data_IF_558941234651
#
_entry.id   IF_558941234651
#
_cell.length_a   1.000
_cell.length_b   1.000
_cell.length_c   1.000
_cell.angle_alpha   90.00
_cell.angle_beta   90.00
_cell.angle_gamma   90.00
#
_symmetry.space_group_name_H-M   'P 1'
#
loop_
_entity.id
_entity.type
_entity.pdbx_description
1 polymer ?
#
# COMPACT_ATOMS: atom_id res chain seq x y z
N UNK A 1 19.30 -24.86 -1.79
CA UNK A 1 18.51 -23.44 -1.48
C UNK A 1 18.14 -22.24 -2.17
N UNK A 2 16.95 -22.47 -2.32
CA UNK A 2 16.37 -21.54 -3.20
C UNK A 2 17.05 -19.76 -3.25
N UNK A 3 17.47 -19.09 -3.91
CA UNK A 3 18.20 -18.14 -3.44
C UNK A 3 16.54 -16.45 -2.93
N UNK A 4 17.00 -15.54 -2.54
CA UNK A 4 15.78 -14.69 -2.50
C UNK A 4 15.46 -13.88 -3.65
N UNK A 5 16.29 -14.18 -4.53
CA UNK A 5 15.63 -13.69 -6.02
C UNK A 5 14.57 -14.99 -6.64
N UNK A 6 15.17 -15.71 -6.63
CA UNK A 6 14.35 -16.87 -7.03
C UNK A 6 12.45 -17.11 -6.57
N UNK A 7 12.68 -16.67 -5.32
CA UNK A 7 11.58 -16.88 -4.08
C UNK A 7 10.92 -15.44 -4.75
N UNK A 8 11.34 -13.98 -4.74
CA UNK A 8 10.49 -13.30 -5.00
C UNK A 8 9.83 -13.57 -6.04
N UNK A 9 10.64 -13.85 -7.07
CA UNK A 9 9.98 -13.91 -8.67
C UNK A 9 8.95 -14.96 -8.52
N UNK A 10 9.05 -15.73 -7.75
CA UNK A 10 7.92 -17.13 -7.83
C UNK A 10 6.31 -16.47 -6.97
N UNK A 11 6.53 -15.46 -5.83
CA UNK A 11 5.77 -14.79 -4.81
C UNK A 11 5.03 -13.98 -5.89
N UNK A 12 6.02 -13.03 -6.72
CA UNK A 12 5.48 -11.37 -7.13
C UNK A 12 4.30 -11.36 -7.82
N UNK A 13 4.26 -12.25 -8.95
CA UNK A 13 2.76 -12.23 -9.41
C UNK A 13 1.75 -12.60 -9.10
N UNK A 14 1.85 -13.26 -7.96
CA UNK A 14 0.64 -13.16 -7.38
C UNK A 14 0.30 -12.28 -6.19
N UNK A 15 1.39 -11.47 -5.38
CA UNK A 15 0.79 -10.01 -5.05
C UNK A 15 0.78 -9.23 -5.75
N UNK A 16 1.04 -9.04 -7.23
CA UNK A 16 0.32 -8.07 -7.91
C UNK A 16 -1.51 -8.28 -8.30
N UNK A 17 -1.32 -9.66 -7.90
CA UNK A 17 -2.96 -9.64 -8.45
C UNK A 17 -3.54 -9.58 -7.55
N UNK A 18 -3.27 -10.01 -6.16
CA UNK A 18 -3.94 -9.21 -4.79
C UNK A 18 -4.10 -8.21 -4.90
N UNK A 19 -3.03 -7.32 -5.57
CA UNK A 19 -3.14 -5.61 -5.44
C UNK A 19 -3.83 -5.20 -6.17
N UNK A 20 -4.27 -5.68 -7.48
CA UNK A 20 -5.02 -5.18 -8.82
C UNK A 20 -6.46 -6.16 -8.06
N UNK A 21 -6.81 -7.00 -7.00
CA UNK A 21 -8.01 -7.20 -6.80
C UNK A 21 -8.31 -8.38 -7.94
N UNK A 22 -7.32 -9.23 -8.65
CA UNK A 22 -7.48 -10.15 -9.48
C UNK A 22 -7.75 -11.37 -8.67
N UNK A 23 -8.53 -12.29 -9.31
CA UNK A 23 -8.23 -13.85 -8.52
C UNK A 23 -7.36 -14.34 -8.69
N UNK A 24 -7.12 -15.30 -7.18
CA UNK A 24 -5.72 -15.93 -6.92
C UNK A 24 -6.27 -17.39 -6.56
N UNK A 25 -5.85 -18.31 -6.93
CA UNK A 25 -6.12 -20.07 -6.67
C UNK A 25 -5.83 -20.30 -5.38
N UNK A 26 -6.35 -21.12 -4.76
CA UNK A 26 -5.83 -21.91 -3.86
C UNK A 26 -4.36 -22.18 -3.13
N UNK A 27 -3.86 -22.79 -4.43
CA UNK A 27 -2.52 -22.86 -4.42
C UNK A 27 -1.86 -22.03 -4.70
N UNK A 28 -1.89 -20.90 -5.49
CA UNK A 28 -1.02 -19.47 -5.65
C UNK A 28 -1.08 -18.74 -4.04
N UNK A 29 -2.27 -19.04 -3.46
CA UNK A 29 -2.10 -18.71 -1.94
C UNK A 29 -1.46 -19.05 -1.10
N UNK A 30 -1.34 -20.60 -1.11
CA UNK A 30 -0.38 -21.36 -0.04
C UNK A 30 0.95 -21.11 -0.68
N UNK A 31 1.05 -21.24 -1.62
CA UNK A 31 2.72 -21.40 -2.45
C UNK A 31 3.05 -19.86 -1.87
N UNK A 32 2.67 -18.41 -1.66
CA UNK A 32 2.86 -17.69 -0.97
C UNK A 32 3.47 -17.75 0.25
N UNK A 33 2.13 -18.01 0.91
CA UNK A 33 2.68 -18.44 2.54
C UNK A 33 3.42 -19.14 2.54
N UNK A 34 4.14 -20.18 2.25
CA UNK A 34 4.87 -20.96 2.18
C UNK A 34 6.55 -20.42 2.41
N UNK A 35 6.37 -19.36 1.33
CA UNK A 35 7.88 -19.06 0.70
C UNK A 35 7.74 -17.72 1.64
N UNK A 36 7.00 -17.11 1.97
CA UNK A 36 7.12 -16.01 3.05
C UNK A 36 7.44 -15.93 4.65
N UNK A 37 6.85 -17.23 4.63
CA UNK A 37 7.08 -18.08 6.30
C UNK A 37 8.59 -18.81 6.16
N UNK A 38 9.05 -19.48 5.07
CA UNK A 38 10.63 -19.42 4.93
C UNK A 38 11.55 -18.52 4.92
N UNK A 39 11.23 -17.64 3.99
CA UNK A 39 12.16 -16.10 4.27
C UNK A 39 12.55 -15.18 4.95
N UNK A 40 10.87 -15.72 6.55
CA UNK A 40 10.88 -15.01 7.53
C UNK A 40 11.95 -16.11 8.82
N UNK A 41 12.20 -17.03 8.15
CA UNK A 41 12.57 -18.24 9.20
C UNK A 41 14.19 -18.46 9.35
N UNK A 42 14.75 -18.03 8.29
CA UNK A 42 16.09 -18.46 7.88
C UNK A 42 17.25 -17.78 8.37
N UNK A 43 16.88 -16.31 8.85
CA UNK A 43 18.13 -15.92 9.01
C UNK A 43 18.74 -15.29 10.17
N UNK A 44 17.91 -15.77 11.44
CA UNK A 44 17.93 -14.74 12.81
C UNK A 44 19.60 -14.44 13.26
N UNK A 45 20.28 -15.57 12.81
CA UNK A 45 21.72 -15.41 13.08
C UNK A 45 22.65 -14.48 12.67
N UNK A 46 23.30 -13.57 12.78
CA UNK A 46 24.60 -13.06 13.10
C UNK A 46 24.86 -12.95 11.30
N UNK A 47 25.30 -12.36 10.67
CA UNK A 47 26.39 -12.23 10.18
C UNK A 47 26.33 -10.65 9.43
N UNK A 48 26.48 -9.53 9.54
CA UNK A 48 26.99 -8.24 8.68
C UNK A 48 25.74 -8.08 7.08
N UNK A 49 25.44 -9.07 6.78
CA UNK A 49 24.93 -9.15 5.42
C UNK A 49 23.57 -8.90 5.71
N UNK A 50 22.46 -8.43 4.79
CA UNK A 50 21.04 -7.99 5.08
C UNK A 50 20.65 -9.41 4.79
N UNK A 51 19.19 -9.62 6.05
CA UNK A 51 18.41 -11.00 6.02
C UNK A 51 17.60 -10.77 4.57
N UNK A 52 17.13 -12.12 4.62
CA UNK A 52 16.11 -12.31 3.64
C UNK A 52 14.99 -11.46 4.11
N UNK A 53 14.81 -11.75 4.96
CA UNK A 53 13.15 -10.81 5.39
C UNK A 53 13.18 -9.91 5.35
N UNK A 54 14.72 -9.08 5.30
CA UNK A 54 14.57 -7.48 4.77
C UNK A 54 14.66 -7.03 4.20
N UNK A 55 15.06 -8.15 3.16
CA UNK A 55 15.31 -7.88 1.11
C UNK A 55 13.54 -8.50 1.09
N UNK A 56 12.65 -9.06 1.78
CA UNK A 56 11.65 -8.71 1.40
C UNK A 56 11.12 -7.77 1.86
N UNK A 57 10.62 -7.23 2.74
CA UNK A 57 10.71 -5.65 3.74
C UNK A 57 10.55 -4.71 2.20
N UNK A 58 11.60 -4.68 1.79
CA UNK A 58 12.01 -3.44 0.91
C UNK A 58 11.31 -4.16 -0.31
N UNK A 59 11.42 -4.88 -0.93
CA UNK A 59 10.88 -5.17 -2.51
C UNK A 59 9.60 -5.31 -2.20
N UNK A 60 8.95 -5.02 -1.31
CA UNK A 60 7.26 -5.28 -0.52
C UNK A 60 7.09 -3.80 -0.80
N UNK A 61 7.72 -3.18 -0.19
CA UNK A 61 7.89 -1.22 -0.42
C UNK A 61 7.88 -1.26 -1.63
N UNK A 62 9.19 -1.37 -2.37
CA UNK A 62 8.92 -0.94 -3.92
C UNK A 62 7.80 -1.89 -4.88
N UNK A 63 7.19 -2.68 -4.79
CA UNK A 63 6.62 -3.04 -5.36
C UNK A 63 4.69 -2.51 -5.04
N UNK A 64 4.13 -2.65 -3.97
CA UNK A 64 3.21 -1.72 -3.40
C UNK A 64 3.97 -0.14 -4.11
N UNK A 65 4.73 0.69 -3.76
CA UNK A 65 5.19 1.73 -4.27
C UNK A 65 4.95 2.01 -5.31
N UNK A 66 5.72 1.15 -6.51
CA UNK A 66 4.93 1.18 -7.95
C UNK A 66 3.32 1.43 -8.49
N UNK A 67 2.32 0.18 -7.65
CA UNK A 67 1.39 -0.18 -7.78
C UNK A 67 0.35 1.22 -7.45
N UNK A 68 1.16 2.06 -6.53
CA UNK A 68 0.22 2.91 -6.03
C UNK A 68 0.73 4.39 -6.68
N UNK A 69 1.68 4.63 -7.01
CA UNK A 69 2.21 5.69 -7.91
C UNK A 69 1.64 5.90 -9.17
N UNK A 70 1.31 4.37 -10.27
CA UNK A 70 0.80 4.23 -11.21
C UNK A 70 -0.50 4.39 -11.28
N UNK A 71 -1.23 4.08 -9.85
CA UNK A 71 -2.76 4.78 -9.40
C UNK A 71 -2.77 5.74 -9.48
N UNK A 72 -2.07 6.36 -9.00
CA UNK A 72 -1.65 7.91 -8.66
C UNK A 72 -1.86 8.66 -10.18
N UNK A 73 -0.96 8.42 -10.62
CA UNK A 73 -0.75 8.67 -12.42
C UNK A 73 -2.62 8.73 -13.06
N UNK A 74 -2.65 7.27 -12.89
CA UNK A 74 -4.48 7.12 -13.73
C UNK A 74 -4.89 8.31 -12.83
N UNK A 75 -5.33 8.63 -11.84
CA UNK A 75 -6.27 9.64 -11.43
C UNK A 75 -5.61 11.37 -11.71
N UNK A 76 -4.44 11.20 -11.98
CA UNK A 76 -3.81 12.66 -12.47
C UNK A 76 -4.40 13.28 -13.76
N UNK A 77 -4.04 11.87 -14.81
CA UNK A 77 -4.76 12.39 -16.05
C UNK A 77 -6.08 12.29 -16.29
N UNK A 78 -6.81 12.24 -14.75
CA UNK A 78 -8.56 12.63 -15.46
C UNK A 78 -9.31 14.10 -15.35
N UNK A 79 -9.28 14.31 -16.58
CA UNK A 79 -9.68 15.92 -16.32
C UNK A 79 -10.57 15.66 -15.14
N UNK A 80 -12.04 14.77 -15.61
CA UNK A 80 -13.23 14.91 -14.69
C UNK A 80 -13.05 15.10 -13.17
N UNK A 81 -13.34 16.54 -12.63
CA UNK A 81 -13.18 16.57 -11.21
C UNK A 81 -13.96 15.27 -10.45
N UNK A 82 -15.19 14.77 -10.54
CA UNK A 82 -16.09 14.21 -9.72
C UNK A 82 -15.62 12.71 -10.24
N UNK A 83 -15.13 12.34 -11.62
CA UNK A 83 -14.74 11.13 -11.84
C UNK A 83 -13.68 11.03 -11.24
N UNK A 84 -12.65 11.70 -10.99
CA UNK A 84 -11.42 11.72 -10.37
C UNK A 84 -11.32 11.06 -8.57
N UNK A 85 -12.68 11.71 -8.36
CA UNK A 85 -13.21 11.55 -6.64
C UNK A 85 -13.24 10.01 -6.65
N UNK A 86 -14.34 9.93 -7.36
CA UNK A 86 -14.96 8.50 -7.18
C UNK A 86 -14.29 7.07 -8.06
N UNK A 87 -13.04 7.54 -8.63
CA UNK A 87 -12.16 6.60 -9.46
C UNK A 87 -11.32 6.60 -7.83
N UNK A 88 -11.11 7.61 -7.17
CA UNK A 88 -10.21 7.61 -6.08
C UNK A 88 -10.38 6.93 -5.00
N UNK A 89 -11.81 7.11 -4.45
CA UNK A 89 -12.55 6.26 -3.46
C UNK A 89 -12.92 4.85 -4.02
N UNK A 90 -12.95 4.55 -4.96
CA UNK A 90 -12.77 3.20 -5.70
C UNK A 90 -11.97 2.37 -5.76
N UNK A 91 -10.78 3.05 -5.69
CA UNK A 91 -8.94 2.36 -6.03
C UNK A 91 -8.71 2.08 -4.43
N UNK A 92 -9.04 3.01 -3.64
CA UNK A 92 -8.40 2.98 -2.39
C UNK A 92 -9.78 2.21 -1.70
N UNK A 93 -11.37 1.44 -1.77
CA UNK A 93 -11.53 0.50 -1.31
C UNK A 93 -11.31 -0.74 -1.86
N UNK A 94 -10.50 -1.24 -3.12
CA UNK A 94 -9.87 -1.84 -3.62
C UNK A 94 -8.63 -2.30 -2.72
N UNK A 95 -8.03 -0.99 -2.96
CA UNK A 95 -6.42 -1.47 -2.24
C UNK A 95 -6.61 -1.88 -0.73
N UNK A 96 -7.74 -1.27 0.13
CA UNK A 96 -7.83 -1.71 1.50
C UNK A 96 -7.86 -3.12 1.39
N UNK A 97 -8.87 -3.84 0.75
CA UNK A 97 -9.05 -5.39 0.84
C UNK A 97 -7.72 -6.17 0.23
N UNK A 98 -6.98 -5.58 -0.60
CA UNK A 98 -5.58 -5.96 -0.67
C UNK A 98 -4.69 -5.93 0.42
N UNK A 99 -4.97 -4.73 1.14
CA UNK A 99 -4.62 -4.61 2.45
C UNK A 99 -4.52 -5.70 3.67
N UNK A 100 -5.61 -6.03 3.85
CA UNK A 100 -6.48 -6.98 4.63
C UNK A 100 -5.96 -8.49 4.24
N UNK A 101 -5.61 -8.74 2.69
CA UNK A 101 -5.25 -10.15 2.35
C UNK A 101 -3.67 -10.34 2.82
N UNK A 102 -3.07 -8.74 2.35
CA UNK A 102 -1.71 -9.16 2.60
C UNK A 102 -0.98 -9.08 3.88
N UNK A 103 -2.17 -8.36 4.72
CA UNK A 103 -1.63 -8.62 6.34
C UNK A 103 -1.98 -10.49 6.94
N UNK A 104 -2.59 -11.01 6.36
CA UNK A 104 -2.83 -12.57 6.56
C UNK A 104 -1.96 -13.19 6.11
N UNK A 105 -1.30 -12.56 4.63
CA UNK A 105 -0.19 -13.55 3.81
C UNK A 105 1.28 -13.22 4.79
N UNK A 106 1.45 -11.89 5.08
CA UNK A 106 2.98 -11.66 6.19
C UNK A 106 2.18 -11.62 7.05
N UNK A 107 1.81 -12.51 7.61
CA UNK A 107 1.71 -12.79 9.48
C UNK A 107 2.73 -12.94 10.10
N UNK A 108 3.66 -14.19 9.34
CA UNK A 108 4.74 -14.62 9.38
C UNK A 108 5.64 -13.64 9.84
N UNK A 109 6.09 -13.02 8.78
CA UNK A 109 6.72 -11.29 8.90
C UNK A 109 6.20 -10.25 9.91
N UNK A 110 5.05 -10.60 10.06
CA UNK A 110 4.72 -9.49 11.34
C UNK A 110 4.62 -9.53 12.41
N UNK A 111 4.70 -10.82 13.14
CA UNK A 111 5.11 -10.94 14.20
C UNK A 111 6.43 -11.77 14.61
N UNK A 112 7.13 -12.17 13.36
CA UNK A 112 8.46 -12.93 13.93
C UNK A 112 9.59 -12.00 13.51
N UNK A 113 9.68 -11.34 12.48
CA UNK A 113 10.72 -9.78 11.84
C UNK A 113 10.21 -8.52 12.74
N UNK A 114 9.45 -8.27 11.85
CA UNK A 114 9.17 -7.00 12.73
C UNK A 114 9.34 -6.56 13.71
N UNK A 115 8.55 -7.71 14.65
CA UNK A 115 8.57 -7.51 15.95
C UNK A 115 9.23 -7.43 16.66
N UNK A 116 10.60 -8.04 16.42
CA UNK A 116 12.10 -8.47 16.89
C UNK A 116 12.36 -7.59 16.55
N UNK A 117 12.80 -6.89 15.07
CA UNK A 117 13.96 -5.88 14.45
C UNK A 117 13.87 -4.87 15.28
N UNK A 118 12.43 -4.32 15.67
CA UNK A 118 12.29 -3.25 16.14
C UNK A 118 12.63 -3.50 17.68
N UNK A 119 12.69 -4.57 18.78
CA UNK A 119 12.91 -4.55 20.04
C UNK A 119 14.71 -4.79 19.81
N UNK A 120 15.22 -5.20 18.88
CA UNK A 120 16.65 -5.17 18.78
C UNK A 120 17.05 -3.63 18.14
N UNK A 121 16.79 -3.12 17.70
CA UNK A 121 17.11 -1.54 17.25
C UNK A 121 17.27 -0.46 18.75
N UNK A 122 18.28 -0.60 19.39
CA UNK A 122 18.96 0.70 19.72
C UNK A 122 18.88 1.74 20.00
N UNK A 123 18.49 2.58 20.53
CA UNK A 123 17.27 3.66 20.66
C UNK A 123 18.15 5.05 19.87
N UNK A 124 19.22 5.01 19.63
CA UNK A 124 20.70 5.62 18.78
C UNK A 124 20.80 5.15 17.37
N UNK A 125 20.62 4.50 16.58
CA UNK A 125 20.69 4.17 15.40
C UNK A 125 19.23 4.27 14.83
N UNK A 126 19.92 5.44 13.51
CA UNK A 126 19.20 6.43 12.74
C UNK A 126 18.28 5.13 11.83
N UNK A 127 17.99 4.01 11.86
CA UNK A 127 17.56 3.00 11.27
C UNK A 127 16.40 3.49 11.26
N UNK A 128 15.53 3.06 9.87
CA UNK A 128 13.63 3.25 9.51
C UNK A 128 13.47 2.05 10.13
N UNK A 129 11.86 2.65 10.97
CA UNK A 129 11.70 1.76 11.80
C UNK A 129 10.81 0.79 11.03
N UNK A 130 10.99 -0.42 11.02
CA UNK A 130 10.16 -1.35 10.06
C UNK A 130 8.84 -1.33 10.68
N UNK A 131 7.45 -1.20 10.20
CA UNK A 131 6.54 -1.29 10.09
C UNK A 131 5.99 -2.29 9.77
N UNK A 132 4.73 -2.94 10.40
CA UNK A 132 3.50 -4.02 9.68
C UNK A 132 3.19 -3.71 8.77
N UNK A 133 3.15 -5.02 8.02
CA UNK A 133 2.76 -4.71 6.46
C UNK A 133 1.27 -3.58 5.96
N UNK A 134 0.12 -3.77 7.33
CA UNK A 134 -0.57 -2.77 6.91
C UNK A 134 -0.65 -1.25 6.84
N UNK A 135 0.57 -1.15 8.09
CA UNK A 135 1.17 0.32 8.41
C UNK A 135 1.70 0.44 6.98
N UNK A 136 2.58 -0.15 6.62
CA UNK A 136 3.39 0.28 5.51
C UNK A 136 2.79 0.66 4.24
N UNK A 137 1.73 -0.59 4.10
CA UNK A 137 0.84 0.06 2.88
C UNK A 137 -0.31 0.98 2.62
N UNK A 138 -0.98 1.36 4.41
CA UNK A 138 -1.21 2.83 4.66
C UNK A 138 -0.29 4.15 4.27
N UNK A 139 0.85 3.94 5.03
CA UNK A 139 1.84 4.95 5.08
C UNK A 139 2.53 5.33 3.09
N UNK A 140 2.53 4.10 2.16
CA UNK A 140 2.71 4.18 1.12
C UNK A 140 1.77 5.08 0.36
N UNK A 141 0.14 4.43 0.87
CA UNK A 141 -0.99 5.22 -0.08
C UNK A 141 -0.91 6.71 0.26
N UNK A 142 -0.54 7.00 1.29
CA UNK A 142 -0.84 8.29 2.29
C UNK A 142 0.60 8.94 0.99
N UNK A 143 1.93 8.16 0.98
CA UNK A 143 3.09 9.34 0.32
C UNK A 143 2.56 9.41 -1.22
N UNK A 144 1.95 8.27 -2.16
CA UNK A 144 2.11 8.49 -3.12
C UNK A 144 0.54 9.24 -3.60
N UNK A 145 -0.27 9.17 -3.07
CA UNK A 145 -1.86 9.43 -3.38
C UNK A 145 -1.79 10.79 -2.91
N UNK A 146 -1.41 11.60 -1.66
CA UNK A 146 -1.57 12.35 -1.04
C UNK A 146 -0.53 13.29 -0.55
N UNK A 147 0.79 12.71 -1.18
CA UNK A 147 1.96 13.60 -0.74
C UNK A 147 2.14 14.12 -1.88
N UNK A 148 2.84 13.09 -2.73
CA UNK A 148 3.17 13.14 -3.97
C UNK A 148 2.11 14.00 -5.70
N UNK A 149 1.06 13.13 -5.64
CA UNK A 149 0.14 13.23 -6.65
C UNK A 149 -1.26 14.28 -6.47
N UNK A 150 -0.32 15.04 -5.17
CA UNK A 150 -2.02 15.40 -4.53
C UNK A 150 -2.67 16.84 -4.95
N UNK A 151 -1.96 17.26 -6.15
CA UNK A 151 -2.34 18.30 -6.63
C UNK A 151 -3.83 18.43 -7.50
N UNK A 152 -4.12 17.01 -8.19
CA UNK A 152 -4.94 16.87 -9.26
C UNK A 152 -6.09 16.55 -8.39
N UNK A 153 -5.89 15.60 -7.01
CA UNK A 153 -7.24 15.48 -6.36
C UNK A 153 -7.85 16.57 -5.29
N UNK A 154 -6.42 17.06 -4.77
CA UNK A 154 -6.63 18.39 -3.62
C UNK A 154 -8.03 19.56 -4.38
N UNK A 155 -7.24 19.75 -5.86
CA UNK A 155 -7.91 20.83 -6.61
C UNK A 155 -9.22 20.24 -7.01
N UNK A 156 -9.70 19.20 -7.16
CA UNK A 156 -11.18 18.40 -6.87
C UNK A 156 -11.89 18.44 -6.27
N UNK A 157 -11.45 18.23 -4.61
CA UNK A 157 -11.96 18.54 -3.51
C UNK A 157 -12.18 19.64 -3.23
N UNK A 158 -11.28 20.66 -3.52
CA UNK A 158 -11.72 22.06 -3.47
C UNK A 158 -12.69 22.89 -4.22
N UNK A 159 -12.69 22.30 -5.32
CA UNK A 159 -13.99 22.44 -6.52
C UNK A 159 -15.23 22.10 -6.06
N UNK A 160 -15.50 20.90 -5.81
CA UNK A 160 -16.33 20.65 -4.89
C UNK A 160 -17.24 20.72 -3.82
N UNK A 161 -16.22 21.64 -3.03
CA UNK A 161 -16.27 22.46 -1.87
C UNK A 161 -17.04 23.78 -2.40
N UNK A 162 -16.18 24.18 -3.05
CA UNK A 162 -17.17 25.85 -4.05
C UNK A 162 -18.04 25.40 -4.57
N UNK A 163 -18.75 24.21 -5.39
CA UNK A 163 -19.83 24.30 -5.83
C UNK A 163 -20.95 24.00 -5.07
N UNK A 164 -20.70 22.97 -3.27
CA UNK A 164 -21.42 22.44 -2.71
C UNK A 164 -22.13 24.34 -2.03
N UNK A 165 -20.65 25.00 -1.80
CA UNK A 165 -21.08 26.67 -0.92
C UNK A 165 -21.90 27.38 -1.67
N UNK A 166 -21.54 27.02 -3.55
CA UNK A 166 -22.36 28.25 -4.17
C UNK A 166 -24.10 27.56 -4.18
N UNK A 167 -24.25 26.64 -4.37
CA UNK A 167 -25.61 25.84 -4.28
C UNK A 167 -26.34 26.18 -2.77
N UNK A 168 -25.86 26.36 -1.62
CA UNK A 168 -26.37 26.66 -0.49
C UNK A 168 -26.67 28.26 -0.17
N UNK A 169 -26.16 28.53 -1.16
CA UNK A 169 -26.32 30.65 -1.41
C UNK A 169 -27.77 30.89 -1.87
N UNK A 170 -27.94 30.01 -2.92
CA UNK A 170 -28.87 29.90 -3.94
C UNK A 170 -29.97 29.68 -3.58
N UNK A 171 -31.21 29.96 -2.71
CA UNK A 171 -32.46 29.21 -2.08
C UNK A 171 -33.25 30.41 -1.07
N UNK A 172 -32.59 31.71 -1.12
CA UNK A 172 -33.44 32.57 -0.20
C UNK A 172 -33.58 34.16 -1.19
N UNK A 173 -34.12 34.11 -2.64
CA UNK A 173 -34.59 34.96 -3.52
C UNK A 173 -35.66 34.36 -3.88
N UNK A 174 -36.90 34.73 -4.19
CA UNK A 174 -37.89 34.59 -4.54
C UNK A 174 -39.39 33.62 -3.58
N UNK A 175 -40.00 34.44 -2.79
CA UNK A 175 -41.58 35.56 -3.41
C UNK A 175 -41.71 36.55 -1.91
N UNK A 176 -41.47 37.74 -2.62
CA UNK A 176 -41.92 39.44 -2.13
C UNK A 176 -42.96 39.39 -3.20
N UNK A 177 -44.29 38.70 -2.82
CA UNK A 177 -45.65 39.21 -3.57
C UNK A 177 -46.66 39.45 -2.69
#
# INVERSE_FOLDING_TARGET
MATFKTSWMTIKPTLEKILSTTAITRKEFVVVLQIIHDLCNMDWHHSQAISKAELLYYSLDELITEYVSNKALELEICENHEGRLREYESAWRKFKKSIEVLSVIFRSFNNHWAGSFNNSLDRNESHRQVTDTSTLCIDIWKREMLEKSCAAIKKSIDQMKLNLSANTGSNWEFHNV
#
